data_IF_126261475113
#
_entry.id   IF_126261475113
#
_cell.length_a   1.000
_cell.length_b   1.000
_cell.length_c   1.000
_cell.angle_alpha   90.00
_cell.angle_beta   90.00
_cell.angle_gamma   90.00
#
_symmetry.space_group_name_H-M   'P 1'
#
loop_
_entity.id
_entity.type
_entity.pdbx_description
1 polymer ?
#
# COMPACT_ATOMS: atom_id res chain seq x y z
N UNK A 1 19.21 -35.89 3.57
CA UNK A 1 18.37 -35.12 2.30
C UNK A 1 19.67 -34.63 1.41
N UNK A 2 21.07 -34.80 1.75
CA UNK A 2 21.89 -34.62 0.79
C UNK A 2 22.56 -36.00 0.11
N UNK A 3 21.82 -37.04 0.16
CA UNK A 3 22.18 -38.21 -0.66
C UNK A 3 21.83 -37.93 -1.91
N UNK A 4 22.10 -38.91 -2.92
CA UNK A 4 22.12 -38.35 -4.21
C UNK A 4 20.72 -39.23 -4.62
N UNK A 5 20.17 -40.30 -4.11
CA UNK A 5 19.08 -40.87 -4.25
C UNK A 5 17.80 -40.49 -3.52
N UNK A 6 18.06 -39.48 -2.62
CA UNK A 6 16.87 -38.82 -2.24
C UNK A 6 16.92 -37.61 -2.78
N UNK A 7 17.91 -37.12 -2.95
CA UNK A 7 18.02 -36.08 -4.20
C UNK A 7 17.03 -36.12 -5.26
N UNK A 8 17.68 -37.16 -6.08
CA UNK A 8 16.91 -37.41 -6.89
C UNK A 8 15.48 -37.35 -7.04
N UNK A 9 14.75 -38.51 -6.14
CA UNK A 9 13.41 -38.08 -5.59
C UNK A 9 12.77 -37.03 -5.52
N UNK A 10 13.30 -36.30 -4.56
CA UNK A 10 12.83 -34.78 -3.59
C UNK A 10 12.41 -33.84 -5.76
N UNK A 11 13.65 -34.14 -6.36
CA UNK A 11 13.48 -32.99 -8.01
C UNK A 11 12.31 -33.97 -8.80
N UNK A 12 12.52 -35.41 -8.87
CA UNK A 12 11.19 -36.03 -9.25
C UNK A 12 9.97 -35.58 -9.16
N UNK A 13 9.70 -35.61 -7.68
CA UNK A 13 8.44 -35.35 -7.10
C UNK A 13 8.18 -33.57 -7.07
N UNK A 14 9.04 -33.37 -6.84
CA UNK A 14 9.00 -31.24 -6.84
C UNK A 14 8.37 -31.16 -8.77
N UNK A 15 8.81 -31.45 -9.69
CA UNK A 15 8.96 -31.94 -11.31
C UNK A 15 7.27 -32.12 -11.25
N UNK A 16 6.87 -33.70 -11.49
CA UNK A 16 5.32 -33.93 -10.86
C UNK A 16 4.65 -33.25 -10.52
N UNK A 17 4.91 -32.59 -9.33
CA UNK A 17 3.97 -31.46 -8.70
C UNK A 17 3.39 -30.16 -9.43
N UNK A 18 4.95 -29.65 -10.24
CA UNK A 18 4.79 -28.42 -11.39
C UNK A 18 4.10 -29.01 -12.73
N UNK A 19 3.72 -29.96 -12.98
CA UNK A 19 3.90 -30.48 -14.07
C UNK A 19 2.04 -30.80 -13.80
N UNK A 20 1.49 -31.26 -12.34
CA UNK A 20 0.19 -30.70 -12.13
C UNK A 20 -0.34 -29.77 -11.90
N UNK A 21 0.27 -28.79 -11.46
CA UNK A 21 -0.03 -27.49 -11.54
C UNK A 21 -0.31 -27.50 -10.16
N UNK A 22 0.47 -28.13 -9.30
CA UNK A 22 0.48 -27.96 -7.86
C UNK A 22 1.16 -27.08 -7.19
N UNK A 23 2.30 -26.96 -7.64
CA UNK A 23 3.50 -26.01 -7.46
C UNK A 23 3.52 -25.19 -8.33
N UNK A 24 3.53 -23.64 -8.36
CA UNK A 24 3.69 -22.22 -8.91
C UNK A 24 4.23 -21.62 -8.70
N UNK A 25 5.06 -20.34 -9.53
CA UNK A 25 5.72 -19.41 -9.17
C UNK A 25 4.72 -18.00 -8.89
N UNK A 26 4.99 -16.99 -8.52
CA UNK A 26 3.87 -16.45 -7.99
C UNK A 26 4.48 -15.04 -7.26
N UNK A 27 4.31 -13.89 -7.21
CA UNK A 27 4.44 -12.64 -6.20
C UNK A 27 3.74 -12.63 -5.61
N UNK A 28 3.70 -12.76 -4.06
CA UNK A 28 3.02 -12.22 -2.99
C UNK A 28 3.85 -11.24 -1.99
N UNK A 29 2.61 -10.60 -1.34
CA UNK A 29 3.43 -9.85 -0.15
C UNK A 29 3.99 -10.85 0.89
N UNK A 30 5.07 -10.12 1.58
CA UNK A 30 5.73 -10.80 2.65
C UNK A 30 6.17 -9.33 3.93
N UNK A 31 5.89 -9.86 5.00
CA UNK A 31 6.89 -8.92 6.12
C UNK A 31 8.58 -9.02 5.15
N UNK A 32 8.20 -7.79 5.62
CA UNK A 32 9.78 -7.29 5.37
C UNK A 32 10.52 -6.42 5.70
N UNK A 33 11.67 -7.02 6.83
CA UNK A 33 12.90 -6.09 7.30
C UNK A 33 13.53 -5.53 6.59
N UNK A 34 13.44 -4.38 6.38
CA UNK A 34 14.40 -3.32 5.70
C UNK A 34 15.88 -3.06 6.72
N UNK A 35 15.96 -3.38 7.72
CA UNK A 35 17.10 -3.41 8.07
C UNK A 35 18.09 -4.55 7.91
N UNK A 36 17.58 -5.59 8.18
CA UNK A 36 17.90 -7.12 7.80
C UNK A 36 18.11 -7.29 6.51
N UNK A 37 17.32 -6.55 5.59
CA UNK A 37 16.93 -6.99 3.91
C UNK A 37 16.60 -8.09 3.90
N UNK A 38 15.56 -8.55 4.53
CA UNK A 38 14.95 -10.03 4.88
C UNK A 38 13.48 -10.47 4.61
N UNK A 39 13.05 -11.16 4.18
CA UNK A 39 11.53 -11.85 4.72
C UNK A 39 11.78 -12.21 5.94
N UNK A 40 10.40 -11.66 6.49
CA UNK A 40 10.18 -12.70 8.08
C UNK A 40 9.02 -13.33 7.82
N UNK A 41 8.97 -14.16 8.31
CA UNK A 41 7.56 -15.35 8.43
C UNK A 41 6.58 -14.38 9.64
N UNK A 42 5.76 -14.55 9.36
CA UNK A 42 3.79 -14.32 9.83
C UNK A 42 4.57 -14.30 11.62
N UNK A 43 5.01 -15.84 11.81
CA UNK A 43 4.48 -15.95 13.35
C UNK A 43 6.40 -15.19 13.90
N UNK A 44 7.05 -14.80 13.58
CA UNK A 44 8.41 -13.87 13.58
C UNK A 44 7.63 -12.56 14.24
N UNK A 45 6.75 -12.19 13.57
CA UNK A 45 6.30 -11.23 13.53
C UNK A 45 5.75 -10.57 14.81
N UNK A 46 6.15 -9.86 15.96
CA UNK A 46 5.11 -9.44 16.81
C UNK A 46 4.43 -7.84 16.83
N UNK A 47 2.77 -7.83 16.82
CA UNK A 47 2.30 -6.45 16.74
C UNK A 47 2.17 -5.66 17.91
N UNK A 48 2.30 -4.07 17.88
CA UNK A 48 1.65 -3.57 19.15
C UNK A 48 0.85 -2.58 18.55
N UNK A 49 -0.39 -2.63 19.72
CA UNK A 49 -1.23 -1.94 19.41
C UNK A 49 -1.20 -0.44 19.79
N UNK A 50 -1.56 0.62 19.31
CA UNK A 50 -1.22 1.88 19.38
C UNK A 50 -3.02 2.66 18.86
N UNK A 51 -2.83 2.99 20.27
CA UNK A 51 -4.29 3.65 20.59
C UNK A 51 -4.56 5.26 19.41
N UNK A 52 -3.72 5.90 19.52
CA UNK A 52 -3.70 6.87 18.70
C UNK A 52 -2.29 7.55 18.64
N UNK A 53 -2.22 8.95 18.14
CA UNK A 53 -1.13 9.52 17.48
C UNK A 53 -0.14 9.20 18.54
N UNK A 54 1.25 8.52 18.17
CA UNK A 54 2.45 8.15 18.91
C UNK A 54 3.66 8.52 17.94
N UNK A 55 4.73 8.81 18.83
CA UNK A 55 6.05 9.15 18.22
C UNK A 55 7.13 7.30 18.63
N UNK A 56 7.60 7.05 17.78
CA UNK A 56 8.19 5.95 17.61
C UNK A 56 9.56 5.93 16.96
N UNK A 57 10.36 5.78 17.58
CA UNK A 57 11.70 5.22 17.00
C UNK A 57 11.74 3.82 16.04
N UNK A 58 12.37 3.88 14.69
CA UNK A 58 12.26 2.95 13.96
C UNK A 58 13.60 2.35 13.66
N UNK A 59 14.35 0.94 13.56
CA UNK A 59 14.77 0.44 13.88
C UNK A 59 15.58 0.88 11.76
N UNK A 60 16.96 0.79 12.26
CA UNK A 60 17.73 1.23 11.30
C UNK A 60 17.58 3.35 10.66
N UNK A 61 16.82 3.88 11.52
CA UNK A 61 16.53 5.19 11.30
C UNK A 61 17.65 6.32 12.50
N UNK A 62 18.20 6.06 12.70
CA UNK A 62 18.91 6.21 14.13
C UNK A 62 18.23 6.83 15.30
N UNK A 63 18.02 8.05 15.67
CA UNK A 63 17.42 8.02 17.03
C UNK A 63 15.98 9.02 16.68
N UNK A 64 16.06 9.23 15.30
CA UNK A 64 14.81 9.90 14.79
C UNK A 64 13.67 8.98 15.05
N UNK A 65 12.56 9.77 15.74
CA UNK A 65 11.06 9.51 16.00
C UNK A 65 10.36 10.19 14.91
N UNK A 66 9.11 8.92 14.80
CA UNK A 66 8.54 8.87 13.41
C UNK A 66 7.01 9.21 13.80
N UNK A 67 5.79 9.49 13.57
CA UNK A 67 4.16 9.61 13.99
C UNK A 67 3.73 8.28 13.61
N UNK A 68 3.57 7.65 14.37
CA UNK A 68 2.46 6.50 13.97
C UNK A 68 0.86 6.92 14.87
N UNK A 69 -0.12 5.50 14.63
CA UNK A 69 -1.39 5.84 14.94
C UNK A 69 -2.13 7.21 14.38
N UNK A 70 -2.16 7.54 13.21
CA UNK A 70 -2.91 8.51 12.55
C UNK A 70 -3.48 8.50 11.47
N UNK A 71 -4.36 9.19 10.76
CA UNK A 71 -5.27 8.49 9.43
C UNK A 71 -4.57 10.04 8.79
N UNK A 72 -3.91 9.82 7.83
CA UNK A 72 -4.01 11.13 6.87
C UNK A 72 -4.97 11.57 6.40
N UNK A 73 -6.13 12.69 5.57
CA UNK A 73 -6.86 12.57 5.20
C UNK A 73 -6.22 13.74 3.97
N UNK A 74 -6.26 12.99 2.46
CA UNK A 74 -6.70 13.76 1.78
C UNK A 74 -6.73 13.57 0.06
N UNK A 75 -6.79 14.32 -1.31
CA UNK A 75 -8.06 14.39 -1.93
C UNK A 75 -7.28 14.22 -3.07
N UNK A 76 -8.22 13.40 -3.91
CA UNK A 76 -7.37 13.40 -5.39
C UNK A 76 -8.37 14.13 -6.35
N UNK A 77 -7.99 14.54 -7.27
CA UNK A 77 -8.75 15.48 -8.18
C UNK A 77 -9.50 14.17 -9.38
N UNK A 78 -10.54 14.62 -9.65
CA UNK A 78 -11.00 13.83 -10.69
C UNK A 78 -10.70 14.47 -12.00
N UNK A 79 -10.24 13.69 -12.58
CA UNK A 79 -9.99 13.96 -14.01
C UNK A 79 -11.24 14.75 -14.88
N UNK A 80 -10.95 15.76 -15.60
CA UNK A 80 -12.27 17.01 -16.02
C UNK A 80 -13.19 17.46 -15.70
N UNK A 81 -13.01 18.04 -13.89
CA UNK A 81 -14.07 18.01 -13.52
C UNK A 81 -13.12 18.77 -12.06
N UNK A 82 -14.01 19.53 -11.48
CA UNK A 82 -13.13 20.53 -10.72
C UNK A 82 -13.82 19.98 -9.49
N UNK A 83 -14.36 18.64 -8.93
CA UNK A 83 -14.65 17.87 -8.24
C UNK A 83 -13.25 17.33 -7.41
N UNK A 84 -13.28 16.20 -5.96
CA UNK A 84 -12.28 15.94 -5.45
C UNK A 84 -12.72 14.78 -5.12
N UNK A 85 -12.03 13.37 -4.67
CA UNK A 85 -12.35 12.54 -3.82
C UNK A 85 -11.45 12.71 -2.58
N UNK A 86 -11.88 12.44 -1.34
CA UNK A 86 -10.99 12.37 -0.54
C UNK A 86 -11.34 11.10 0.10
N UNK A 87 -9.67 10.50 0.75
CA UNK A 87 -9.06 9.02 1.04
C UNK A 87 -8.50 8.99 1.92
N UNK A 88 -8.25 8.69 2.49
CA UNK A 88 -7.16 8.26 4.06
C UNK A 88 -6.64 7.09 4.21
N UNK A 89 -5.68 7.68 4.50
CA UNK A 89 -4.43 6.10 5.09
C UNK A 89 -3.39 6.40 5.78
N UNK A 90 -2.92 5.24 7.18
CA UNK A 90 -2.04 5.72 7.52
C UNK A 90 -0.77 5.45 7.46
N UNK A 91 -0.47 5.21 6.09
CA UNK A 91 1.04 4.82 5.12
C UNK A 91 1.15 5.93 4.47
N UNK A 92 0.72 7.44 4.52
CA UNK A 92 1.26 8.51 3.58
C UNK A 92 2.07 8.16 2.19
N UNK A 93 3.17 7.77 2.70
CA UNK A 93 4.30 7.82 1.04
C UNK A 93 3.85 6.45 0.51
N UNK A 94 3.27 5.27 1.03
CA UNK A 94 2.51 4.33 -0.35
C UNK A 94 1.72 4.85 -1.60
N UNK A 95 1.19 6.27 -1.09
CA UNK A 95 0.13 7.12 -2.30
C UNK A 95 0.98 6.77 -3.81
N UNK A 96 2.49 7.20 -3.96
CA UNK A 96 3.31 7.10 -4.75
C UNK A 96 3.09 5.87 -5.82
N UNK A 97 2.80 4.63 -5.32
CA UNK A 97 2.23 3.47 -5.85
C UNK A 97 0.74 3.14 -5.88
N UNK A 98 0.05 4.46 -5.41
CA UNK A 98 -1.27 4.01 -5.89
C UNK A 98 -1.77 3.40 -7.42
N UNK A 99 -2.95 2.87 -7.81
CA UNK A 99 -3.31 2.02 -9.05
C UNK A 99 -4.50 2.52 -9.21
N UNK A 100 -5.50 2.37 -8.00
CA UNK A 100 -6.85 2.84 -8.02
C UNK A 100 -7.59 3.54 -6.81
N UNK A 101 -8.47 4.43 -6.99
CA UNK A 101 -9.19 4.67 -5.75
C UNK A 101 -10.53 3.49 -5.80
N UNK A 102 -10.94 3.41 -4.51
CA UNK A 102 -12.11 2.12 -4.74
C UNK A 102 -13.47 2.64 -3.73
N UNK A 103 -14.75 2.28 -4.29
CA UNK A 103 -15.98 2.93 -4.32
C UNK A 103 -16.85 2.40 -3.74
N UNK A 104 -17.85 2.20 -2.78
CA UNK A 104 -18.21 1.41 -2.77
C UNK A 104 -20.36 1.23 -3.93
N UNK A 105 -19.82 0.30 -4.62
CA UNK A 105 -21.52 0.66 -5.76
C UNK A 105 -22.59 1.31 -5.62
N UNK A 106 -23.31 0.83 -4.19
CA UNK A 106 -24.38 1.35 -4.05
C UNK A 106 -23.89 2.85 -3.28
N UNK A 107 -23.17 3.21 -2.95
CA UNK A 107 -22.38 4.59 -2.47
C UNK A 107 -23.08 5.73 -3.32
N UNK A 108 -24.35 6.51 -2.80
CA UNK A 108 -24.87 7.54 -3.83
C UNK A 108 -24.25 8.87 -4.19
N UNK A 109 -22.91 8.89 -2.52
CA UNK A 109 -22.05 10.18 -2.66
C UNK A 109 -21.11 9.77 -4.27
N UNK A 110 -20.92 8.45 -4.56
CA UNK A 110 -19.89 8.53 -5.78
C UNK A 110 -20.52 7.58 -6.74
N UNK A 111 -21.95 7.37 -7.11
CA UNK A 111 -22.24 6.47 -8.38
C UNK A 111 -22.26 7.52 -9.72
N UNK A 112 -22.09 9.00 -9.47
CA UNK A 112 -22.00 9.68 -10.83
C UNK A 112 -20.51 9.61 -11.04
N UNK A 113 -19.40 8.63 -10.03
CA UNK A 113 -17.91 8.76 -10.70
C UNK A 113 -17.38 7.32 -11.15
N UNK A 114 -18.71 6.67 -10.94
CA UNK A 114 -18.33 5.12 -11.19
C UNK A 114 -18.01 5.20 -12.44
N UNK A 115 -16.47 4.23 -13.30
CA UNK A 115 -15.69 4.26 -14.22
C UNK A 115 -14.81 5.78 -14.33
N UNK A 116 -14.88 6.80 -13.90
CA UNK A 116 -14.29 7.71 -13.83
C UNK A 116 -12.49 7.48 -13.74
N UNK A 117 -11.87 8.42 -13.75
CA UNK A 117 -10.44 8.73 -13.03
C UNK A 117 -10.15 9.85 -12.32
N UNK A 118 -9.30 9.43 -11.65
CA UNK A 118 -8.39 10.78 -10.91
C UNK A 118 -6.91 10.73 -11.02
N UNK A 119 -6.70 11.79 -11.28
CA UNK A 119 -5.27 12.19 -10.95
C UNK A 119 -4.13 12.21 -10.03
N UNK A 120 -3.13 11.17 -10.23
CA UNK A 120 -2.73 11.55 -8.91
C UNK A 120 -1.41 12.84 -8.78
N UNK A 121 -1.34 13.50 -7.84
CA UNK A 121 -1.09 14.82 -7.34
C UNK A 121 0.44 15.13 -7.60
N UNK A 122 1.02 13.36 -7.76
CA UNK A 122 2.47 14.07 -7.59
C UNK A 122 3.15 13.59 -8.97
N UNK A 123 3.12 12.40 -9.34
CA UNK A 123 3.31 11.62 -10.54
C UNK A 123 2.49 11.68 -11.71
N UNK A 124 1.16 12.45 -11.76
CA UNK A 124 0.20 12.86 -12.65
C UNK A 124 -0.12 11.73 -13.35
N UNK A 125 -0.28 10.38 -12.38
CA UNK A 125 -1.00 9.35 -13.56
C UNK A 125 -2.20 9.69 -12.92
N UNK A 126 -2.65 8.66 -14.42
CA UNK A 126 -4.15 8.62 -14.36
C UNK A 126 -4.60 7.14 -13.20
N UNK A 127 -5.48 7.66 -12.84
CA UNK A 127 -5.97 6.16 -11.49
C UNK A 127 -7.38 5.92 -11.27
N UNK A 128 -7.53 4.76 -12.22
CA UNK A 128 -9.52 4.49 -12.41
C UNK A 128 -10.17 4.35 -10.68
N UNK A 129 -11.22 5.08 -11.00
CA UNK A 129 -12.18 4.48 -10.26
C UNK A 129 -13.17 3.09 -10.22
N UNK A 130 -12.68 2.78 -9.50
CA UNK A 130 -13.29 1.13 -9.12
C UNK A 130 -14.61 0.70 -8.70
N UNK A 131 -15.43 -0.12 -8.27
CA UNK A 131 -16.27 -0.39 -7.18
C UNK A 131 -16.27 -1.66 -6.99
N UNK A 132 -15.72 -1.92 -5.44
CA UNK A 132 -15.59 -3.14 -4.69
C UNK A 132 -16.26 -3.20 -3.73
N UNK A 133 -17.28 -3.69 -3.68
CA UNK A 133 -18.03 -3.74 -1.99
C UNK A 133 -17.51 -5.18 -1.30
N UNK A 134 -16.25 -5.52 -1.47
CA UNK A 134 -15.77 -6.33 -0.52
C UNK A 134 -14.93 -5.31 0.51
N UNK A 135 -13.88 -5.10 -0.75
CA UNK A 135 -13.12 -3.74 0.38
C UNK A 135 -13.60 -2.85 1.07
N UNK A 136 -14.74 -1.91 0.60
CA UNK A 136 -14.99 -0.71 0.61
C UNK A 136 -16.47 -1.17 1.85
N UNK A 137 -16.16 -0.33 2.82
CA UNK A 137 -17.29 0.21 3.64
C UNK A 137 -17.64 1.48 3.41
N UNK A 138 -19.22 1.70 2.85
CA UNK A 138 -19.30 3.38 2.69
C UNK A 138 -19.79 3.61 4.11
N UNK A 139 -20.29 3.20 4.89
CA UNK A 139 -20.36 3.84 6.37
C UNK A 139 -18.63 3.94 7.12
N UNK A 140 -17.70 3.75 6.89
CA UNK A 140 -16.52 3.93 7.46
C UNK A 140 -15.67 5.13 6.62
N UNK A 141 -15.34 5.83 7.64
CA UNK A 141 -14.35 7.26 7.00
C UNK A 141 -15.31 7.90 5.84
N UNK A 142 -14.35 8.11 4.58
CA UNK A 142 -14.58 9.14 3.65
C UNK A 142 -15.43 8.03 3.14
N UNK A 143 -15.48 6.58 2.75
CA UNK A 143 -16.47 5.37 2.06
C UNK A 143 -15.82 5.80 0.34
N UNK A 144 -14.50 6.10 0.36
CA UNK A 144 -13.54 5.90 -0.98
C UNK A 144 -12.14 5.23 -0.16
N UNK A 145 -11.28 4.29 -0.80
CA UNK A 145 -10.20 3.89 -0.27
C UNK A 145 -9.09 4.08 -1.39
N UNK A 146 -7.98 4.58 -0.90
CA UNK A 146 -7.31 4.74 -2.30
C UNK A 146 -6.64 2.74 -2.04
N UNK A 147 -5.95 2.26 -3.22
CA UNK A 147 -5.28 1.29 -3.53
C UNK A 147 -4.25 1.30 -3.84
N UNK A 148 -3.02 0.26 -3.11
CA UNK A 148 -1.90 0.31 -3.79
C UNK A 148 -1.48 -0.93 -3.23
N UNK A 149 -1.83 -1.91 -4.09
CA UNK A 149 -2.03 -3.38 -4.10
C UNK A 149 -0.53 -4.26 -4.16
N UNK A 150 1.08 -3.60 -4.45
CA UNK A 150 2.15 -4.11 -3.78
C UNK A 150 2.52 -3.31 -2.33
N UNK A 151 1.72 -2.74 -1.63
CA UNK A 151 1.90 -2.29 -0.15
C UNK A 151 0.79 -2.80 1.28
N UNK A 152 0.00 -2.86 0.61
CA UNK A 152 -1.38 -3.21 1.23
C UNK A 152 -1.96 -4.99 1.55
N UNK A 153 -2.16 -6.23 1.95
CA UNK A 153 -2.85 -7.20 2.05
C UNK A 153 -4.09 -7.26 1.03
N UNK A 154 -4.88 -5.75 1.79
CA UNK A 154 -6.28 -5.63 0.93
C UNK A 154 -6.37 -4.89 0.12
N UNK A 155 -5.13 -4.31 -0.30
CA UNK A 155 -5.38 -3.48 -1.70
C UNK A 155 -4.96 -4.75 -2.87
N UNK A 156 -4.06 -5.91 -2.01
CA UNK A 156 -3.49 -6.40 -3.10
C UNK A 156 -4.30 -8.03 -3.51
N UNK A 157 -5.11 -8.16 -2.38
CA UNK A 157 -6.56 -8.82 -3.17
C UNK A 157 -7.52 -8.18 -3.90
N UNK A 158 -7.71 -6.95 -3.67
CA UNK A 158 -8.80 -5.76 -4.77
C UNK A 158 -7.47 -5.75 -5.85
N UNK A 159 -6.25 -5.45 -5.89
CA UNK A 159 -5.69 -5.60 -7.66
C UNK A 159 -5.99 -6.51 -8.18
N UNK A 160 -6.07 -7.78 -7.56
CA UNK A 160 -6.41 -9.22 -8.28
C UNK A 160 -7.53 -9.25 -8.44
N UNK A 161 -8.50 -8.63 -7.99
CA UNK A 161 -9.85 -9.02 -8.44
C UNK A 161 -10.37 -8.05 -9.97
N UNK A 162 -9.64 -6.60 -10.02
CA UNK A 162 -9.98 -5.75 -10.11
C UNK A 162 -8.34 -5.48 -11.49
N UNK A 163 -7.58 -7.08 -11.67
CA UNK A 163 -6.36 -6.58 -12.31
C UNK A 163 -5.82 -5.70 -12.66
N UNK A 164 -5.46 -5.35 -11.17
CA UNK A 164 -4.35 -3.63 -11.40
C UNK A 164 -3.35 -4.18 -11.41
N UNK A 165 -2.90 -2.88 -12.32
CA UNK A 165 -1.31 -2.90 -11.49
C UNK A 165 -0.36 -2.97 -10.42
N UNK A 166 0.87 -3.67 -10.34
CA UNK A 166 1.36 -3.53 -8.74
C UNK A 166 2.24 -3.15 -8.73
N UNK A 167 2.33 -1.73 -8.68
CA UNK A 167 3.95 -1.01 -8.59
C UNK A 167 4.45 -0.90 -7.07
N UNK A 168 5.53 -1.73 -6.82
CA UNK A 168 6.07 -1.69 -5.80
C UNK A 168 7.29 -0.12 -5.62
N UNK A 169 6.99 1.03 -4.55
CA UNK A 169 7.92 2.25 -4.72
C UNK A 169 9.04 2.27 -3.67
N UNK A 170 9.34 0.82 -2.90
CA UNK A 170 9.78 0.93 -1.96
C UNK A 170 11.01 -0.21 -2.41
N UNK A 171 12.48 0.20 -2.08
CA UNK A 171 13.33 -0.42 -2.40
C UNK A 171 13.59 -1.44 -0.56
N UNK A 172 14.64 -2.54 -0.97
CA UNK A 172 14.82 -3.61 0.13
C UNK A 172 15.11 -2.78 1.47
N UNK A 173 15.90 -1.60 1.20
CA UNK A 173 16.45 -0.71 2.34
C UNK A 173 15.56 -0.06 2.86
N UNK A 174 14.13 0.41 2.48
CA UNK A 174 13.07 0.90 2.86
C UNK A 174 13.38 2.34 1.99
N UNK A 175 14.14 2.94 1.18
CA UNK A 175 13.87 4.00 0.41
C UNK A 175 12.68 3.95 -0.60
N UNK A 176 12.45 5.24 -1.23
CA UNK A 176 12.01 5.04 -2.19
C UNK A 176 12.98 4.59 -3.27
N UNK A 177 12.48 3.95 -4.40
CA UNK A 177 12.74 3.78 -5.53
C UNK A 177 12.15 4.75 -6.68
N UNK A 178 12.59 4.41 -8.04
CA UNK A 178 12.01 5.48 -9.21
C UNK A 178 11.10 5.45 -9.58
N UNK A 179 9.84 4.68 -9.16
CA UNK A 179 8.30 4.51 -9.36
C UNK A 179 7.82 5.25 -8.50
N UNK A 180 8.30 6.28 -7.40
CA UNK A 180 8.44 6.92 -6.05
C UNK A 180 8.86 8.72 -7.10
N UNK A 181 9.63 8.55 -7.54
CA UNK A 181 9.52 10.04 -7.70
C UNK A 181 8.89 10.95 -7.48
N UNK A 182 8.69 12.61 -7.20
CA UNK A 182 10.46 12.63 -7.35
C UNK A 182 11.41 12.62 -6.22
N UNK A 183 10.92 11.94 -5.24
CA UNK A 183 11.18 11.12 -4.15
C UNK A 183 12.40 9.95 -3.65
N UNK A 184 12.88 9.43 -5.11
CA UNK A 184 13.55 8.36 -5.26
C UNK A 184 14.87 8.74 -4.32
N UNK A 185 15.13 7.42 -3.48
CA UNK A 185 16.86 7.20 -3.17
C UNK A 185 16.35 8.41 -1.05
N UNK A 186 14.91 8.81 -1.17
CA UNK A 186 14.57 9.20 0.33
C UNK A 186 14.44 8.16 1.40
N UNK A 187 14.33 8.35 2.11
CA UNK A 187 13.93 7.01 3.42
C UNK A 187 12.39 7.53 3.53
N UNK A 188 11.44 5.84 3.34
CA UNK A 188 9.95 6.36 3.34
C UNK A 188 9.55 7.46 4.67
N UNK A 189 9.43 6.62 5.40
CA UNK A 189 9.31 7.78 6.94
C UNK A 189 9.53 9.50 6.42
N UNK A 190 10.69 9.65 5.58
CA UNK A 190 11.03 10.88 5.80
C UNK A 190 9.63 11.91 4.55
N UNK A 191 9.75 10.90 3.18
CA UNK A 191 9.04 11.19 2.29
C UNK A 191 7.77 11.02 2.85
N UNK A 192 7.08 10.49 4.16
CA UNK A 192 5.53 10.71 4.60
C UNK A 192 5.54 12.32 4.98
N UNK A 193 6.59 12.44 5.87
CA UNK A 193 6.44 14.34 6.11
C UNK A 193 6.42 15.08 5.20
N UNK A 194 7.66 14.57 3.84
CA UNK A 194 7.62 15.41 2.64
C UNK A 194 6.57 16.03 1.99
N UNK A 195 5.66 14.82 1.53
CA UNK A 195 4.43 14.09 1.14
C UNK A 195 3.38 14.89 1.59
N UNK A 196 2.99 15.19 3.27
CA UNK A 196 2.13 16.56 3.75
C UNK A 196 2.50 17.53 3.61
N UNK A 197 3.71 17.85 3.23
CA UNK A 197 3.71 19.69 3.11
C UNK A 197 4.00 19.68 1.66
N UNK A 198 3.90 19.01 0.89
CA UNK A 198 3.71 19.16 -1.00
C UNK A 198 1.88 18.83 -1.09
N UNK A 199 1.34 18.03 -0.32
CA UNK A 199 -0.08 17.96 -0.26
C UNK A 199 -0.95 19.17 0.04
N UNK A 200 -0.33 19.84 0.87
CA UNK A 200 -0.43 20.81 1.61
C UNK A 200 -0.34 21.77 0.84
N UNK A 201 0.50 22.22 -0.06
CA UNK A 201 0.93 23.37 -1.03
C UNK A 201 0.25 23.19 -2.24
N UNK A 202 -0.46 22.12 -2.07
CA UNK A 202 -1.25 21.88 -3.70
C UNK A 202 -2.61 22.14 -2.85
N UNK A 203 -2.98 22.58 -2.02
CA UNK A 203 -4.44 22.77 -1.40
C UNK A 203 -4.96 21.16 -1.75
N UNK A 204 -4.31 20.22 -1.37
CA UNK A 204 -5.03 19.01 -1.57
C UNK A 204 -4.90 17.88 -0.29
N UNK A 205 -4.16 18.26 0.99
CA UNK A 205 -3.88 18.13 2.14
C UNK A 205 -5.44 18.31 2.90
N UNK A 206 -6.34 17.45 3.61
CA UNK A 206 -7.37 17.74 4.43
C UNK A 206 -7.39 18.08 5.64
N UNK A 207 -6.56 16.94 6.45
CA UNK A 207 -6.65 16.85 7.20
C UNK A 207 -5.48 15.58 8.32
N UNK A 208 -5.83 15.29 9.50
CA UNK A 208 -5.01 14.66 9.95
C UNK A 208 -5.53 13.85 10.95
N UNK A 209 -6.14 12.95 11.52
CA UNK A 209 -6.99 12.47 12.84
C UNK A 209 -6.07 10.84 13.61
N UNK A 210 -6.35 10.76 15.34
CA UNK A 210 -5.81 10.05 15.81
C UNK A 210 -6.75 8.46 15.51
N UNK A 211 -5.52 7.47 15.56
CA UNK A 211 -6.00 5.97 14.01
C UNK A 211 -5.95 4.66 15.38
N UNK A 212 -6.81 4.52 16.08
CA UNK A 212 -5.95 3.03 16.25
C UNK A 212 -5.38 2.30 15.64
N UNK A 213 -4.50 1.56 15.62
CA UNK A 213 -4.04 0.31 14.79
C UNK A 213 -2.81 -0.52 15.15
N UNK A 214 -2.32 -1.33 14.67
CA UNK A 214 -1.19 -2.22 15.22
C UNK A 214 -0.06 -1.68 14.39
N UNK A 215 1.05 -2.11 14.66
CA UNK A 215 2.20 -2.17 13.51
C UNK A 215 3.06 -3.41 14.29
N UNK A 216 4.07 -3.83 12.76
CA UNK A 216 4.49 -5.15 13.39
C UNK A 216 5.75 -4.51 13.93
#
# INVERSE_FOLDING_TARGET
>A
TMDDNLTAAVKEAFIRMFEKGKIYRSKRLVNWCCSLRTALSDIEVEYIDIEGRTLRKVPGHGDKLYEFGCLTEFAYPVENSDEKIIVATTRLETMLGDTAVAVHPDDPRYKHLHGKYVIHPINHRRIPIICDPILVDMNFGTGAVKITPAHDPNDFECGKRHNLEFINVITDDGRINENGAPYTGMMRFDVRVKLEEDLKKLGLYVGKKDNKMQIP
#
